data_IF_769874968205
#
_entry.id   IF_769874968205
#
_cell.length_a   1.000
_cell.length_b   1.000
_cell.length_c   1.000
_cell.angle_alpha   90.00
_cell.angle_beta   90.00
_cell.angle_gamma   90.00
#
_symmetry.space_group_name_H-M   'P 1'
#
loop_
_entity.id
_entity.type
_entity.pdbx_description
1 polymer ?
#
# COMPACT_ATOMS: atom_id res chain seq x y z
N UNK A 1 6.78 24.01 46.72
CA UNK A 1 5.98 22.50 46.65
C UNK A 1 6.22 21.76 45.28
N UNK A 2 6.79 21.34 44.32
CA UNK A 2 6.63 20.53 43.31
C UNK A 2 6.44 21.16 42.18
N UNK A 3 7.98 21.27 41.72
CA UNK A 3 8.15 21.68 40.34
C UNK A 3 7.83 20.39 39.25
N UNK A 4 6.63 20.51 38.15
CA UNK A 4 6.68 19.31 37.72
C UNK A 4 7.80 19.69 36.19
N UNK A 5 8.75 18.63 36.44
CA UNK A 5 9.40 18.54 35.34
C UNK A 5 9.27 18.85 33.72
N UNK A 6 9.68 19.97 33.33
CA UNK A 6 9.84 20.05 31.80
C UNK A 6 11.62 18.83 31.35
N UNK A 7 10.70 17.98 30.95
CA UNK A 7 12.05 16.84 30.28
C UNK A 7 12.19 17.46 28.98
N UNK A 8 13.49 18.34 29.07
CA UNK A 8 14.35 18.72 27.94
C UNK A 8 14.14 17.59 26.79
N UNK A 9 13.83 18.12 25.70
CA UNK A 9 13.90 17.83 24.22
C UNK A 9 15.19 18.80 23.89
N UNK A 10 16.23 18.86 24.53
CA UNK A 10 17.58 19.36 24.16
C UNK A 10 19.07 18.63 23.33
N UNK A 11 18.86 18.49 22.72
CA UNK A 11 20.20 17.23 21.92
C UNK A 11 19.65 16.71 21.19
N UNK A 12 18.62 16.30 20.70
CA UNK A 12 18.58 15.05 19.80
C UNK A 12 18.06 15.66 18.51
N UNK A 13 19.22 15.22 17.51
CA UNK A 13 19.20 15.59 16.32
C UNK A 13 18.09 15.53 15.66
N UNK A 14 17.58 16.41 14.67
CA UNK A 14 16.37 16.80 14.20
C UNK A 14 16.11 14.88 14.25
N UNK A 15 15.37 14.05 14.42
CA UNK A 15 14.74 13.09 14.17
C UNK A 15 14.43 13.57 12.52
N UNK A 16 14.73 12.60 11.31
CA UNK A 16 14.90 12.61 10.29
C UNK A 16 12.89 12.73 9.87
N UNK A 17 12.37 13.83 9.93
CA UNK A 17 11.09 13.76 9.64
C UNK A 17 11.04 14.03 8.47
N UNK A 18 10.28 12.10 8.09
CA UNK A 18 9.74 11.94 6.86
C UNK A 18 8.43 12.69 6.89
N UNK A 19 7.50 13.25 5.53
CA UNK A 19 6.64 13.24 5.12
C UNK A 19 5.91 12.45 4.17
N UNK A 20 4.60 11.63 5.29
CA UNK A 20 3.97 10.80 4.40
C UNK A 20 2.87 11.12 3.08
N UNK A 21 3.31 10.31 2.31
CA UNK A 21 2.11 11.20 0.83
C UNK A 21 0.52 10.84 0.88
N UNK A 22 0.32 10.26 1.86
CA UNK A 22 -1.22 9.81 2.37
C UNK A 22 -1.73 10.90 3.25
N UNK A 23 -0.95 10.60 4.79
CA UNK A 23 -1.53 11.91 5.60
C UNK A 23 -1.13 13.31 5.68
N UNK A 24 -0.28 13.48 4.89
CA UNK A 24 0.84 15.06 4.77
C UNK A 24 1.93 14.98 5.64
N UNK A 25 1.59 14.07 6.92
CA UNK A 25 2.05 14.58 8.49
C UNK A 25 3.49 14.37 8.29
N UNK A 26 4.80 15.12 9.03
CA UNK A 26 5.62 14.84 9.63
C UNK A 26 5.95 13.76 10.56
N UNK A 27 6.67 12.83 9.89
CA UNK A 27 6.84 11.84 10.88
C UNK A 27 8.15 11.16 11.59
N UNK A 28 8.04 10.49 12.45
CA UNK A 28 9.98 10.24 12.85
C UNK A 28 10.19 9.47 11.88
N UNK A 29 11.10 8.42 11.55
CA UNK A 29 11.96 7.43 10.81
C UNK A 29 10.98 6.23 11.55
N UNK A 30 10.90 5.73 12.65
CA UNK A 30 10.25 5.16 14.13
C UNK A 30 8.84 4.22 13.03
N UNK A 31 8.12 5.50 12.22
CA UNK A 31 6.89 5.14 11.87
C UNK A 31 6.76 5.09 10.56
N UNK A 32 7.71 5.16 10.11
CA UNK A 32 8.08 5.10 8.54
C UNK A 32 7.92 3.12 8.29
N UNK A 33 7.60 3.16 7.56
CA UNK A 33 7.81 1.30 6.92
C UNK A 33 9.39 1.01 5.83
N UNK A 34 9.75 0.07 5.69
CA UNK A 34 10.79 -0.01 4.84
C UNK A 34 10.00 -0.97 3.72
N UNK A 35 10.62 -1.36 2.25
CA UNK A 35 10.49 -1.95 2.15
C UNK A 35 11.11 -3.56 1.82
N UNK A 36 11.53 -4.66 1.27
CA UNK A 36 12.15 -5.64 1.18
C UNK A 36 13.78 -5.47 0.71
N UNK A 37 13.42 -4.49 0.35
CA UNK A 37 15.27 -4.07 -0.20
C UNK A 37 15.90 -2.76 0.60
N UNK A 38 15.09 -3.09 2.07
CA UNK A 38 15.59 -2.07 3.00
C UNK A 38 15.37 -0.37 2.94
N UNK A 39 14.82 -0.33 1.29
CA UNK A 39 14.49 1.09 1.42
C UNK A 39 13.41 1.91 1.89
N UNK A 40 13.35 3.09 2.42
CA UNK A 40 12.27 4.18 3.29
C UNK A 40 11.00 4.07 2.48
N UNK A 41 9.86 3.66 2.96
CA UNK A 41 8.56 4.18 2.25
C UNK A 41 8.44 5.23 2.77
N UNK A 42 7.98 5.90 1.70
CA UNK A 42 7.16 7.51 1.63
C UNK A 42 5.79 7.09 2.72
N UNK A 43 5.06 6.37 2.75
CA UNK A 43 3.92 5.63 3.84
C UNK A 43 4.07 5.61 4.61
N UNK A 44 3.68 5.96 6.02
CA UNK A 44 3.91 5.91 7.51
C UNK A 44 3.17 4.66 7.39
N UNK A 45 3.38 3.88 8.70
CA UNK A 45 2.85 2.55 9.05
C UNK A 45 1.30 2.64 9.61
N UNK A 46 1.00 3.55 10.25
CA UNK A 46 -0.68 4.01 10.10
C UNK A 46 -1.43 3.64 8.78
N UNK A 47 -1.26 4.67 8.00
CA UNK A 47 -1.84 4.67 6.59
C UNK A 47 -1.78 3.39 6.17
N UNK A 48 -0.48 2.77 6.01
CA UNK A 48 -0.09 1.22 5.24
C UNK A 48 -1.13 0.61 6.05
N UNK A 49 -1.32 0.48 7.45
CA UNK A 49 -1.98 -0.47 8.22
C UNK A 49 -3.85 0.12 7.92
N UNK A 50 -4.31 1.41 7.95
CA UNK A 50 -5.88 1.50 7.01
C UNK A 50 -5.99 0.91 5.78
N UNK A 51 -5.03 1.08 4.94
CA UNK A 51 -5.18 0.88 2.99
C UNK A 51 -4.89 -0.82 3.23
N UNK A 52 -4.38 -1.50 4.22
CA UNK A 52 -4.31 -3.11 4.40
C UNK A 52 -5.79 -3.16 4.63
N UNK A 53 -5.96 -2.67 5.59
CA UNK A 53 -7.36 -3.18 6.61
C UNK A 53 -8.85 -2.82 4.87
N UNK A 54 -8.51 -2.09 4.41
CA UNK A 54 -9.70 -1.43 3.28
C UNK A 54 -9.29 -2.75 1.83
N UNK A 55 -8.06 -2.95 1.54
CA UNK A 55 -7.96 -3.73 0.41
C UNK A 55 -8.28 -5.16 0.54
N UNK A 56 -8.51 -5.64 2.10
CA UNK A 56 -8.66 -6.88 2.70
C UNK A 56 -10.13 -6.84 2.90
N UNK A 57 -10.98 -5.75 2.84
CA UNK A 57 -12.45 -5.71 3.44
C UNK A 57 -13.04 -5.48 1.94
N UNK A 58 -12.39 -4.82 0.80
CA UNK A 58 -12.46 -4.64 -0.25
C UNK A 58 -12.55 -6.11 -1.14
N UNK A 59 -11.33 -7.09 -0.84
CA UNK A 59 -11.39 -8.47 -1.42
C UNK A 59 -12.09 -9.20 -1.03
N UNK A 60 -12.92 -9.07 0.40
CA UNK A 60 -13.67 -10.02 0.63
C UNK A 60 -14.86 -10.43 0.25
N UNK A 61 -15.19 -8.88 -0.19
CA UNK A 61 -16.35 -8.46 -0.88
C UNK A 61 -16.96 -8.74 -2.05
N UNK A 62 -15.60 -8.53 -2.77
CA UNK A 62 -15.52 -9.04 -4.09
C UNK A 62 -15.16 -10.32 -4.64
N UNK A 63 -14.17 -11.12 -3.91
CA UNK A 63 -14.65 -12.37 -4.38
C UNK A 63 -14.62 -13.21 -5.31
N UNK A 64 -16.19 -13.04 -5.46
CA UNK A 64 -16.94 -13.56 -6.34
C UNK A 64 -16.66 -13.25 -7.94
N UNK A 65 -16.19 -12.15 -8.05
CA UNK A 65 -15.86 -10.82 -9.35
C UNK A 65 -14.45 -11.61 -9.53
N UNK A 66 -13.48 -12.04 -9.00
CA UNK A 66 -11.97 -12.35 -9.06
C UNK A 66 -12.38 -13.36 -11.00
N UNK A 67 -11.15 -12.37 -11.59
CA UNK A 67 -11.15 -13.37 -12.77
C UNK A 67 -9.99 -14.56 -12.56
N UNK A 68 -10.75 -14.87 -13.45
CA UNK A 68 -10.02 -16.54 -14.38
C UNK A 68 -9.05 -16.44 -15.08
N UNK A 69 -8.15 -17.32 -14.99
CA UNK A 69 -6.83 -17.27 -16.18
C UNK A 69 -6.74 -16.69 -17.89
N UNK A 70 -8.27 -17.07 -17.91
CA UNK A 70 -8.73 -16.74 -19.06
C UNK A 70 -9.26 -15.58 -20.08
N UNK A 71 -9.66 -14.42 -18.59
CA UNK A 71 -10.10 -13.64 -18.81
C UNK A 71 -8.98 -12.34 -18.81
N UNK A 72 -9.67 -11.17 -19.54
CA UNK A 72 -8.64 -10.29 -19.55
C UNK A 72 -8.62 -8.87 -18.76
N UNK A 73 -7.25 -8.48 -18.64
CA UNK A 73 -7.07 -7.05 -18.17
C UNK A 73 -8.19 -5.57 -18.91
N UNK A 74 -8.72 -5.19 -18.29
CA UNK A 74 -10.02 -3.96 -19.00
C UNK A 74 -8.94 -3.03 -19.73
N UNK A 75 -7.20 -3.13 -19.51
CA UNK A 75 -6.93 -1.89 -19.45
C UNK A 75 -5.57 -2.38 -20.34
N UNK A 76 -4.83 -3.67 -20.80
CA UNK A 76 -4.01 -3.95 -21.24
C UNK A 76 -4.47 -5.29 -22.06
N UNK A 77 -5.85 -5.54 -22.36
CA UNK A 77 -6.03 -7.03 -22.89
C UNK A 77 -4.96 -7.86 -22.78
N UNK A 78 -4.29 -8.00 -21.88
CA UNK A 78 -4.04 -9.52 -21.84
C UNK A 78 -4.30 -10.50 -20.84
N UNK A 79 -4.69 -11.78 -21.34
CA UNK A 79 -5.00 -12.75 -20.62
C UNK A 79 -4.54 -12.43 -18.92
N UNK A 80 -5.77 -13.47 -18.38
CA UNK A 80 -4.68 -13.58 -16.95
C UNK A 80 -3.67 -15.03 -17.13
N UNK A 81 -3.50 -16.05 -18.22
CA UNK A 81 -2.49 -16.60 -18.68
C UNK A 81 -1.07 -16.12 -19.35
N UNK A 82 -1.53 -14.91 -20.30
CA UNK A 82 0.04 -13.87 -20.69
C UNK A 82 0.35 -13.31 -19.63
N UNK A 83 -0.62 -13.17 -18.87
CA UNK A 83 0.07 -12.14 -17.41
C UNK A 83 1.06 -12.59 -16.40
N UNK A 84 0.34 -14.24 -16.37
CA UNK A 84 1.43 -15.04 -15.74
C UNK A 84 2.77 -15.15 -16.37
N UNK A 85 2.58 -15.88 -17.35
CA UNK A 85 4.14 -16.32 -17.67
C UNK A 85 4.98 -15.21 -18.32
N UNK A 86 4.48 -13.78 -18.26
CA UNK A 86 5.11 -12.92 -18.16
C UNK A 86 6.59 -12.66 -17.25
N UNK A 87 7.77 -12.60 -17.44
CA UNK A 87 8.78 -12.60 -16.69
C UNK A 87 8.97 -12.88 -14.90
N UNK A 88 8.46 -11.82 -14.36
CA UNK A 88 9.09 -12.82 -12.83
C UNK A 88 7.31 -12.72 -11.99
N UNK A 89 6.38 -12.77 -12.71
CA UNK A 89 5.21 -12.79 -12.51
C UNK A 89 4.73 -14.05 -12.81
N UNK A 90 5.08 -15.09 -12.99
CA UNK A 90 5.18 -16.40 -13.14
C UNK A 90 5.08 -17.26 -11.65
N UNK A 91 4.81 -16.60 -10.59
CA UNK A 91 4.56 -16.89 -9.30
C UNK A 91 3.31 -16.28 -8.62
N UNK A 92 3.33 -15.25 -9.31
CA UNK A 92 2.04 -14.30 -8.73
C UNK A 92 0.76 -14.38 -9.41
N UNK A 93 -0.30 -14.08 -8.51
CA UNK A 93 -1.39 -14.30 -9.11
C UNK A 93 -1.17 -13.13 -10.16
N UNK A 94 -2.26 -13.15 -11.41
CA UNK A 94 -1.97 -12.12 -12.30
C UNK A 94 -3.29 -11.18 -11.79
N UNK A 95 -3.80 -11.15 -11.30
CA UNK A 95 -5.33 -10.03 -10.95
C UNK A 95 -5.09 -9.15 -9.64
N UNK A 96 -4.88 -8.02 -9.28
CA UNK A 96 -5.03 -7.01 -8.06
C UNK A 96 -6.42 -6.74 -8.35
N UNK A 97 -6.86 -6.22 -6.48
CA UNK A 97 -7.73 -5.20 -6.65
C UNK A 97 -7.41 -3.99 -6.78
N UNK A 98 -8.26 -2.94 -7.78
CA UNK A 98 -7.96 -1.86 -7.73
C UNK A 98 -9.18 -1.37 -7.07
N UNK A 99 -8.65 0.37 -6.79
CA UNK A 99 -9.80 1.00 -5.79
C UNK A 99 -9.41 2.57 -5.52
N UNK A 100 -10.46 3.18 -5.59
CA UNK A 100 -10.51 4.92 -5.58
C UNK A 100 -9.63 4.88 -4.24
N UNK A 101 -8.33 5.19 -4.40
CA UNK A 101 -8.14 5.99 -3.13
C UNK A 101 -8.53 7.21 -2.00
N UNK A 102 -9.25 8.18 -2.33
CA UNK A 102 -10.35 8.64 -2.14
C UNK A 102 -11.63 8.16 -1.22
N UNK A 103 -12.12 7.54 -2.33
CA UNK A 103 -13.77 6.94 -1.85
C UNK A 103 -13.68 5.75 -1.10
N UNK A 104 -12.31 4.99 -1.30
CA UNK A 104 -12.07 3.49 -1.33
C UNK A 104 -13.20 2.56 -1.80
N UNK A 105 -13.59 3.20 -2.84
CA UNK A 105 -14.67 1.95 -3.58
C UNK A 105 -13.79 1.46 -4.70
N UNK A 106 -14.37 0.36 -4.43
CA UNK A 106 -13.68 -0.76 -5.75
C UNK A 106 -14.37 -0.59 -6.97
N UNK A 107 -12.88 -0.80 -7.80
CA UNK A 107 -13.03 -0.34 -9.42
C UNK A 107 -13.41 -1.48 -10.33
N UNK A 108 -12.28 -2.28 -10.28
CA UNK A 108 -12.26 -3.69 -10.78
C UNK A 108 -10.84 -4.49 -10.40
N UNK A 109 -10.89 -6.10 -11.18
CA UNK A 109 -9.95 -6.49 -10.74
C UNK A 109 -8.89 -5.77 -11.97
N UNK A 110 -8.09 -5.90 -12.01
CA UNK A 110 -6.69 -5.54 -13.18
C UNK A 110 -5.42 -6.13 -13.23
N UNK A 111 -4.69 -6.12 -13.71
CA UNK A 111 -3.27 -6.67 -13.28
C UNK A 111 -2.40 -5.77 -13.28
N UNK A 112 -1.38 -6.56 -12.25
CA UNK A 112 -0.08 -5.65 -11.51
C UNK A 112 0.39 -4.92 -11.94
N UNK A 113 0.35 -4.83 -13.56
CA UNK A 113 1.15 -3.87 -14.31
C UNK A 113 0.35 -2.70 -14.67
N UNK A 114 -1.34 -2.32 -14.63
CA UNK A 114 -1.90 -1.50 -14.92
C UNK A 114 -2.58 -0.91 -13.84
N UNK A 115 -2.10 -1.40 -12.28
CA UNK A 115 -2.28 -1.21 -11.78
C UNK A 115 -1.16 0.04 -10.83
#
# INVERSE_FOLDING_TARGET
MGMIQETLTEGMDPVENFKCIHCQQHLPMTDMSTDSHHTVRYECKPCRAVNATIVRNLKKDNLTTLPSMEDECPLCERTGQEIRDRGSFQKRKPWTLDHDHKTNQFRGWICQHCN
#
